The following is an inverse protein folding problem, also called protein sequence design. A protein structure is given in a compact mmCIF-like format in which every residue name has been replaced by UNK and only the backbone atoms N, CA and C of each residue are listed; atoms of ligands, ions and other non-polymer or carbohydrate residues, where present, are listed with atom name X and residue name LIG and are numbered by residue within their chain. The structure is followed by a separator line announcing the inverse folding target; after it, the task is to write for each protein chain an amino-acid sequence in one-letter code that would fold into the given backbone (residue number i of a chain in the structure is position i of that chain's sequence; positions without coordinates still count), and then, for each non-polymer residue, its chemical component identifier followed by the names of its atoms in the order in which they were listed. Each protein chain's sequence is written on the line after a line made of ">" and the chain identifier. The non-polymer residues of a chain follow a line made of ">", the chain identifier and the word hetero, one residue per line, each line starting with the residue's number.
data_IF_148072386183
#
_entry.id   IF_148072386183
#
_cell.length_a   1.000
_cell.length_b   1.000
_cell.length_c   1.000
_cell.angle_alpha   90.00
_cell.angle_beta   90.00
_cell.angle_gamma   90.00
#
_symmetry.space_group_name_H-M   'P 1'
#
loop_
_entity.id
_entity.type
_entity.pdbx_description
1 polymer ?
#
# COMPACT_ATOMS: atom_id res chain seq x y z
N UNK A 1 38.17 -0.55 -23.72
CA UNK A 1 38.93 1.03 -23.70
C UNK A 1 37.94 1.42 -22.16
N UNK A 2 39.21 2.32 -21.54
CA UNK A 2 38.47 2.61 -20.20
C UNK A 2 38.19 3.98 -20.68
N UNK A 3 36.95 4.99 -19.68
CA UNK A 3 37.00 5.85 -19.05
C UNK A 3 36.47 6.11 -18.38
N UNK A 4 37.18 6.32 -17.12
CA UNK A 4 36.80 6.55 -15.57
C UNK A 4 36.48 8.54 -15.80
N UNK A 5 35.33 8.64 -15.14
CA UNK A 5 35.04 10.02 -15.05
C UNK A 5 34.97 10.19 -12.84
N UNK A 6 36.23 10.85 -13.05
CA UNK A 6 36.54 11.16 -11.46
C UNK A 6 35.55 12.68 -11.53
N UNK A 7 34.83 12.80 -10.80
CA UNK A 7 33.54 14.06 -10.36
C UNK A 7 34.44 14.57 -8.80
N UNK A 8 34.75 15.62 -8.65
CA UNK A 8 35.67 16.13 -7.81
C UNK A 8 34.72 16.79 -6.61
N UNK A 9 34.93 16.22 -5.31
CA UNK A 9 34.51 16.75 -4.17
C UNK A 9 35.14 18.27 -3.81
N UNK A 10 33.85 19.18 -3.52
CA UNK A 10 33.67 20.87 -3.51
C UNK A 10 33.75 20.63 -1.70
N UNK A 11 34.38 20.86 -1.12
CA UNK A 11 34.31 21.10 0.63
C UNK A 11 34.57 22.75 0.34
N UNK A 12 32.89 23.23 0.99
CA UNK A 12 32.97 24.42 1.63
C UNK A 12 32.85 24.44 2.79
N UNK A 13 33.98 25.29 3.50
CA UNK A 13 34.32 25.54 5.09
C UNK A 13 33.63 26.97 5.01
N UNK A 14 32.76 27.26 5.61
CA UNK A 14 32.26 28.88 5.86
C UNK A 14 32.59 28.75 7.64
N UNK A 15 33.73 29.40 8.35
CA UNK A 15 34.04 29.51 9.34
C UNK A 15 33.03 30.92 9.81
N UNK A 16 32.55 31.31 11.12
CA UNK A 16 31.45 32.36 11.61
C UNK A 16 32.18 32.19 12.52
N UNK A 17 32.93 33.88 13.03
CA UNK A 17 33.60 33.99 14.72
C UNK A 17 32.39 34.47 15.21
N UNK A 18 33.06 34.17 15.82
CA UNK A 18 32.35 34.37 17.69
C UNK A 18 32.76 35.19 17.99
N UNK A 19 32.32 36.49 18.46
CA UNK A 19 32.45 37.83 18.94
C UNK A 19 31.26 37.88 20.29
N UNK A 20 32.19 37.68 21.17
CA UNK A 20 31.60 37.69 22.53
C UNK A 20 31.55 39.19 22.88
N UNK A 21 30.29 39.05 23.49
CA UNK A 21 30.05 40.60 24.09
C UNK A 21 29.17 40.38 25.75
N UNK A 22 30.14 40.03 26.57
CA UNK A 22 30.17 40.39 27.99
C UNK A 22 29.21 41.96 28.00
N UNK A 23 28.25 41.77 28.43
CA UNK A 23 27.44 42.81 29.51
C UNK A 23 26.50 42.26 31.11
N UNK A 24 27.04 42.49 32.50
CA UNK A 24 26.50 42.18 33.13
C UNK A 24 25.34 43.55 33.11
N UNK A 25 24.55 43.04 33.69
CA UNK A 25 23.21 43.43 34.14
C UNK A 25 22.24 42.78 34.58
N UNK A 26 21.72 42.98 36.08
CA UNK A 26 21.23 42.04 37.30
C UNK A 26 20.19 41.86 37.02
N UNK A 27 19.85 40.78 37.80
CA UNK A 27 18.43 39.72 37.97
C UNK A 27 17.77 40.08 38.19
N UNK A 28 16.63 39.54 36.57
CA UNK A 28 15.20 39.82 36.92
C UNK A 28 14.75 38.18 37.15
N UNK A 29 14.51 38.04 38.63
CA UNK A 29 13.58 36.81 39.20
C UNK A 29 12.63 36.50 37.96
N UNK A 30 12.69 35.82 37.12
CA UNK A 30 11.14 35.41 36.40
C UNK A 30 10.74 34.78 37.51
N UNK A 31 9.38 35.13 37.91
CA UNK A 31 8.65 34.47 38.73
C UNK A 31 7.58 32.73 38.43
N UNK A 32 8.05 31.94 38.42
CA UNK A 32 7.32 31.27 37.50
C UNK A 32 6.18 30.80 38.19
N UNK A 33 5.21 31.40 36.83
CA UNK A 33 3.95 31.26 37.18
C UNK A 33 4.06 29.64 37.24
N UNK A 34 3.37 29.18 38.80
CA UNK A 34 2.91 27.75 38.49
C UNK A 34 2.04 27.33 37.62
N UNK A 35 2.19 26.07 36.78
CA UNK A 35 0.98 25.51 36.37
C UNK A 35 -0.36 25.54 36.99
N UNK A 36 -1.36 26.08 36.65
CA UNK A 36 -2.53 25.73 37.39
C UNK A 36 -2.07 24.23 37.98
N UNK A 37 -2.32 23.87 39.28
CA UNK A 37 -2.62 22.70 39.98
C UNK A 37 -4.28 22.47 39.20
N UNK A 38 -4.59 21.11 38.69
CA UNK A 38 -5.15 20.48 38.33
C UNK A 38 -6.19 20.06 39.52
N UNK A 39 -7.19 21.21 39.59
CA UNK A 39 -8.35 21.55 40.44
C UNK A 39 -8.76 19.38 40.39
N UNK A 40 -8.84 18.92 41.59
CA UNK A 40 -9.85 17.63 42.09
C UNK A 40 -10.95 18.00 41.22
N UNK A 41 -10.88 17.46 39.91
CA UNK A 41 -12.44 17.55 39.63
C UNK A 41 -12.92 16.22 39.71
N UNK A 42 -13.92 15.99 40.32
CA UNK A 42 -14.98 15.25 41.04
C UNK A 42 -14.97 13.98 40.20
N UNK A 43 -14.64 12.60 39.96
CA UNK A 43 -15.22 11.73 39.33
C UNK A 43 -16.62 11.68 38.80
N UNK A 44 -16.21 12.39 37.55
CA UNK A 44 -17.26 12.21 36.56
C UNK A 44 -17.81 10.85 35.85
N UNK A 45 -18.56 10.50 36.19
CA UNK A 45 -19.06 9.20 35.76
C UNK A 45 -19.05 8.97 34.43
N UNK A 46 -17.99 7.57 33.84
CA UNK A 46 -17.36 7.63 32.69
C UNK A 46 -17.74 8.27 31.45
N UNK A 47 -18.12 9.31 31.17
CA UNK A 47 -18.32 9.92 29.75
C UNK A 47 -18.09 9.26 29.04
N UNK A 48 -18.68 8.32 27.89
CA UNK A 48 -17.85 8.05 26.70
C UNK A 48 -17.54 8.60 25.97
N UNK A 49 -16.05 8.50 25.49
CA UNK A 49 -15.40 9.04 24.86
C UNK A 49 -15.98 9.77 23.59
N UNK A 50 -16.43 10.92 22.80
CA UNK A 50 -17.10 11.36 21.91
C UNK A 50 -16.61 10.94 20.47
N UNK A 51 -15.29 10.47 20.84
CA UNK A 51 -14.08 9.88 19.61
C UNK A 51 -14.07 8.44 20.03
N UNK A 52 -13.86 7.63 18.53
CA UNK A 52 -13.17 6.42 18.37
C UNK A 52 -12.38 6.71 17.39
N UNK A 53 -11.49 5.41 17.90
CA UNK A 53 -10.67 4.97 16.58
C UNK A 53 -10.41 3.47 16.05
N UNK A 54 -10.60 3.42 15.24
CA UNK A 54 -10.00 1.78 14.56
C UNK A 54 -8.33 1.77 13.65
N UNK A 55 -7.74 0.54 14.16
CA UNK A 55 -6.74 0.26 13.61
C UNK A 55 -6.31 0.17 12.12
N UNK A 56 -6.56 0.59 10.98
CA UNK A 56 -6.54 -0.18 9.83
C UNK A 56 -5.60 -1.19 9.94
N UNK A 57 -4.08 -0.82 9.96
CA UNK A 57 -3.20 -1.68 9.63
C UNK A 57 -3.50 -3.24 10.62
N UNK A 58 -4.14 -3.03 12.08
CA UNK A 58 -4.30 -4.48 12.51
C UNK A 58 -5.98 -4.84 12.32
N UNK A 59 -6.74 -4.32 11.49
CA UNK A 59 -7.72 -4.87 10.80
C UNK A 59 -7.36 -5.66 9.87
N UNK A 60 -6.26 -5.03 9.08
CA UNK A 60 -6.09 -5.67 7.81
C UNK A 60 -5.10 -7.44 8.31
N UNK A 61 -4.61 -7.14 9.34
CA UNK A 61 -3.70 -8.00 9.56
C UNK A 61 -4.56 -9.64 9.73
N UNK A 62 -5.58 -9.02 10.85
CA UNK A 62 -6.25 -10.13 11.87
C UNK A 62 -7.75 -10.53 11.13
N UNK A 63 -8.20 -9.46 10.43
CA UNK A 63 -9.43 -9.89 9.90
C UNK A 63 -9.43 -11.21 8.97
N UNK A 64 -10.84 -12.19 9.03
CA UNK A 64 -10.39 -13.23 8.46
C UNK A 64 -11.17 -12.72 6.96
N UNK A 65 -11.87 -11.80 7.09
CA UNK A 65 -12.64 -11.01 6.09
C UNK A 65 -11.31 -9.95 4.57
N UNK A 66 -10.57 -9.46 5.31
CA UNK A 66 -9.59 -8.95 4.81
C UNK A 66 -8.50 -9.92 4.62
N UNK A 67 -7.90 -10.69 5.12
CA UNK A 67 -7.25 -12.02 4.85
C UNK A 67 -7.42 -12.88 3.51
N UNK A 68 -9.34 -13.18 3.51
CA UNK A 68 -9.79 -13.81 2.21
C UNK A 68 -9.48 -12.52 1.42
N UNK A 69 -9.97 -11.38 1.32
CA UNK A 69 -10.06 -10.31 0.23
C UNK A 69 -8.39 -10.50 -0.42
N UNK A 70 -7.17 -10.53 0.48
CA UNK A 70 -6.20 -10.25 -0.20
C UNK A 70 -5.70 -11.91 -0.54
N UNK A 71 -6.07 -12.76 -0.20
CA UNK A 71 -5.81 -14.29 -0.85
C UNK A 71 -6.67 -14.26 -2.31
N UNK A 72 -7.63 -13.81 -2.32
CA UNK A 72 -8.41 -13.62 -3.79
C UNK A 72 -7.71 -12.71 -4.65
N UNK A 73 -6.93 -11.53 -4.14
CA UNK A 73 -6.11 -10.75 -5.13
C UNK A 73 -4.88 -11.42 -5.51
N UNK A 74 -4.57 -12.44 -4.53
CA UNK A 74 -2.81 -13.04 -4.65
C UNK A 74 -3.34 -14.33 -5.61
N UNK A 75 -4.18 -14.90 -5.42
CA UNK A 75 -4.84 -16.00 -6.34
C UNK A 75 -4.76 -15.65 -7.68
N UNK A 76 -5.45 -13.84 -8.19
CA UNK A 76 -5.23 -14.53 -9.31
C UNK A 76 -4.17 -13.47 -9.49
N UNK A 77 -2.93 -12.82 -9.14
CA UNK A 77 -2.04 -12.18 -9.32
C UNK A 77 -1.08 -13.87 -9.77
N UNK A 78 -1.05 -14.96 -9.03
CA UNK A 78 -0.71 -16.13 -9.62
C UNK A 78 -1.08 -16.93 -10.74
N UNK A 79 -2.30 -16.61 -10.66
CA UNK A 79 -3.18 -17.32 -12.00
C UNK A 79 -2.75 -16.34 -13.37
N UNK A 80 -2.49 -15.47 -13.35
CA UNK A 80 -1.91 -14.50 -14.50
C UNK A 80 -0.34 -14.68 -14.64
N UNK A 81 0.12 -14.82 -13.34
CA UNK A 81 1.61 -15.40 -13.73
C UNK A 81 2.40 -16.73 -13.93
N UNK A 82 1.44 -17.36 -13.94
CA UNK A 82 1.23 -19.15 -14.61
C UNK A 82 0.98 -18.35 -16.44
N UNK A 83 -0.09 -17.67 -16.54
CA UNK A 83 -0.33 -17.50 -17.75
C UNK A 83 0.73 -17.12 -18.74
N UNK A 84 1.13 -15.96 -18.19
CA UNK A 84 2.61 -15.25 -18.37
C UNK A 84 3.34 -16.25 -19.13
N UNK A 85 3.74 -16.88 -17.74
CA UNK A 85 5.11 -17.99 -17.92
C UNK A 85 4.66 -18.50 -19.29
N UNK A 86 3.93 -19.82 -18.71
CA UNK A 86 3.00 -20.28 -20.64
C UNK A 86 3.31 -19.77 -22.03
N UNK A 87 2.55 -18.01 -21.65
CA UNK A 87 2.85 -17.49 -23.16
C UNK A 87 4.22 -17.31 -23.55
N UNK A 88 5.13 -17.09 -22.76
CA UNK A 88 6.19 -16.85 -22.87
C UNK A 88 7.06 -18.14 -23.30
N UNK A 89 7.15 -19.07 -22.74
CA UNK A 89 7.78 -20.38 -23.04
C UNK A 89 7.58 -20.77 -24.39
N UNK A 90 6.02 -20.70 -24.67
CA UNK A 90 5.50 -21.18 -26.05
C UNK A 90 5.92 -20.25 -27.13
N UNK A 91 6.58 -18.67 -26.92
CA UNK A 91 6.70 -17.80 -27.59
C UNK A 91 8.32 -18.36 -27.92
N UNK A 92 9.06 -18.73 -26.72
CA UNK A 92 10.51 -18.45 -26.92
C UNK A 92 10.51 -20.47 -27.94
N UNK A 93 10.17 -21.38 -27.15
CA UNK A 93 9.96 -22.53 -28.36
C UNK A 93 9.47 -22.28 -29.93
N UNK A 94 8.67 -21.69 -29.71
CA UNK A 94 8.19 -21.39 -31.36
C UNK A 94 9.28 -20.93 -32.30
N UNK A 95 9.91 -19.74 -31.62
CA UNK A 95 10.96 -18.76 -32.09
C UNK A 95 12.39 -19.85 -32.55
N UNK A 96 12.36 -20.94 -31.42
CA UNK A 96 13.68 -21.97 -31.56
C UNK A 96 13.27 -22.94 -32.67
N UNK A 97 12.09 -23.60 -32.60
CA UNK A 97 11.45 -23.78 -34.09
C UNK A 97 11.59 -23.40 -35.26
N UNK A 98 11.38 -22.08 -35.62
CA UNK A 98 11.66 -21.43 -36.45
C UNK A 98 12.87 -21.53 -37.15
N UNK A 99 13.39 -20.63 -36.00
CA UNK A 99 15.40 -21.06 -36.01
C UNK A 99 16.06 -22.25 -36.99
N UNK A 100 15.41 -22.92 -36.13
CA UNK A 100 15.82 -24.65 -36.67
C UNK A 100 15.33 -24.90 -38.20
N UNK A 101 14.07 -23.83 -38.17
CA UNK A 101 13.82 -24.78 -39.41
C UNK A 101 14.27 -24.28 -40.66
N UNK A 102 14.38 -22.89 -40.28
CA UNK A 102 15.14 -21.74 -41.45
C UNK A 102 16.71 -22.20 -41.89
N UNK A 103 17.94 -23.06 -40.53
CA UNK A 103 18.70 -23.30 -41.14
C UNK A 103 19.05 -24.25 -41.59
N UNK A 104 18.10 -25.33 -41.60
CA UNK A 104 17.30 -26.53 -42.03
C UNK A 104 17.11 -26.56 -43.19
N UNK A 105 16.41 -25.14 -44.04
CA UNK A 105 16.03 -25.29 -45.25
C UNK A 105 14.79 -25.97 -45.17
N UNK A 106 13.92 -25.91 -44.06
CA UNK A 106 12.68 -26.68 -43.88
C UNK A 106 11.57 -26.22 -44.52
N UNK A 107 11.49 -24.77 -44.68
CA UNK A 107 10.24 -24.40 -45.28
C UNK A 107 10.42 -24.17 -47.00
N UNK A 108 8.71 -25.19 -47.41
CA UNK A 108 8.83 -25.42 -48.45
C UNK A 108 8.89 -24.25 -49.45
N UNK A 109 8.08 -23.27 -49.21
CA UNK A 109 8.22 -22.03 -50.09
C UNK A 109 8.23 -20.36 -48.82
N UNK A 110 8.68 -19.45 -49.84
CA UNK A 110 9.15 -18.15 -49.43
C UNK A 110 7.54 -17.88 -48.27
N UNK A 111 6.87 -17.96 -48.72
CA UNK A 111 5.09 -17.97 -48.23
C UNK A 111 5.11 -18.42 -47.16
N UNK A 112 5.47 -19.51 -46.72
CA UNK A 112 5.35 -20.37 -45.30
C UNK A 112 6.79 -19.72 -44.31
N UNK A 113 7.31 -19.29 -45.16
CA UNK A 113 8.57 -18.79 -43.56
C UNK A 113 8.16 -16.98 -43.71
N UNK A 114 7.50 -16.63 -44.47
CA UNK A 114 6.88 -15.09 -44.10
C UNK A 114 5.77 -15.88 -43.28
N UNK A 115 4.71 -16.42 -43.43
CA UNK A 115 3.97 -16.68 -42.38
C UNK A 115 4.01 -17.30 -41.24
N UNK A 116 5.18 -17.53 -40.83
CA UNK A 116 5.86 -18.52 -39.84
C UNK A 116 6.46 -17.14 -38.80
N UNK A 117 6.84 -16.05 -39.64
CA UNK A 117 7.63 -14.83 -39.13
C UNK A 117 6.21 -13.92 -38.33
N UNK A 118 5.33 -13.78 -39.51
CA UNK A 118 4.19 -13.09 -38.88
C UNK A 118 3.66 -13.76 -37.58
N UNK A 119 3.44 -14.91 -37.58
CA UNK A 119 2.92 -15.54 -36.85
C UNK A 119 4.13 -15.54 -35.33
N UNK A 120 5.13 -15.07 -35.32
CA UNK A 120 6.06 -15.03 -34.19
C UNK A 120 6.00 -13.38 -33.83
N UNK A 121 5.68 -12.53 -34.38
CA UNK A 121 4.95 -11.63 -34.57
C UNK A 121 4.08 -10.54 -33.74
N UNK A 122 3.06 -11.65 -34.38
CA UNK A 122 1.51 -11.62 -33.90
C UNK A 122 1.76 -12.06 -32.37
N UNK A 123 2.10 -13.03 -31.70
CA UNK A 123 2.27 -13.99 -30.37
C UNK A 123 3.65 -12.98 -29.38
N UNK A 124 4.31 -12.08 -30.54
CA UNK A 124 4.85 -11.13 -29.37
C UNK A 124 4.04 -10.36 -29.08
N UNK A 125 3.05 -9.54 -30.12
CA UNK A 125 2.10 -8.12 -29.82
C UNK A 125 1.04 -9.11 -28.77
N UNK A 126 1.10 -9.94 -28.74
CA UNK A 126 -0.17 -10.51 -27.82
C UNK A 126 -0.11 -10.94 -26.60
N UNK A 127 1.16 -11.17 -26.25
CA UNK A 127 2.24 -11.21 -25.19
C UNK A 127 2.22 -10.05 -24.37
N UNK A 128 2.67 -8.98 -25.33
CA UNK A 128 2.78 -7.36 -24.50
C UNK A 128 1.38 -6.84 -23.82
N UNK A 129 0.38 -7.01 -25.09
CA UNK A 129 -1.04 -6.79 -25.04
C UNK A 129 -1.64 -7.82 -23.48
N UNK A 130 -1.31 -8.43 -23.51
CA UNK A 130 -1.49 -9.60 -22.29
C UNK A 130 -1.15 -9.06 -21.00
N UNK A 131 0.12 -8.54 -21.31
CA UNK A 131 0.77 -7.65 -19.37
C UNK A 131 0.18 -6.44 -19.44
N UNK A 132 0.28 -5.87 -20.22
CA UNK A 132 -0.93 -4.36 -20.21
C UNK A 132 -2.29 -4.85 -19.80
N UNK A 133 -2.89 -5.42 -19.89
CA UNK A 133 -4.13 -5.75 -19.64
C UNK A 133 -4.43 -6.42 -18.29
N UNK A 134 -2.80 -7.59 -17.57
CA UNK A 134 -2.93 -8.03 -16.38
C UNK A 134 -2.74 -6.79 -15.34
N UNK A 135 -1.78 -5.81 -16.07
CA UNK A 135 -1.52 -4.39 -14.52
C UNK A 135 -2.68 -3.73 -14.94
N UNK A 136 -3.69 -3.71 -15.49
CA UNK A 136 -5.24 -3.06 -15.58
C UNK A 136 -5.77 -3.60 -14.57
N UNK A 137 -6.08 -5.29 -14.72
CA UNK A 137 -7.24 -5.76 -14.47
C UNK A 137 -6.90 -6.15 -12.78
N UNK A 138 -5.62 -5.94 -12.46
CA UNK A 138 -4.83 -6.01 -11.29
C UNK A 138 -5.22 -4.72 -10.33
N UNK A 139 -5.02 -3.74 -11.34
CA UNK A 139 -5.10 -2.04 -10.63
C UNK A 139 -7.04 -1.77 -10.34
N UNK A 140 -7.71 -2.56 -11.29
CA UNK A 140 -8.97 -2.67 -10.82
C UNK A 140 -9.67 -3.53 -9.84
N UNK A 141 -8.86 -4.50 -9.78
CA UNK A 141 -9.49 -5.63 -8.59
C UNK A 141 -9.15 -5.26 -7.16
N UNK A 142 -7.88 -4.70 -7.42
CA UNK A 142 -7.09 -4.27 -6.03
C UNK A 142 -8.80 -2.58 -5.90
N UNK A 143 -8.52 -2.09 -6.31
CA UNK A 143 -9.26 -1.24 -6.02
C UNK A 143 -10.95 -1.38 -5.97
N UNK A 144 -10.93 -2.30 -6.31
CA UNK A 144 -12.61 -2.66 -5.95
C UNK A 144 -12.58 -2.99 -4.57
N UNK A 145 -11.37 -4.42 -4.38
CA UNK A 145 -11.51 -4.46 -2.86
C UNK A 145 -11.42 -3.71 -2.29
N UNK A 146 -10.74 -2.55 -2.19
CA UNK A 146 -10.31 -1.29 -1.04
C UNK A 146 -11.65 -0.62 -1.28
N UNK A 147 -12.42 -0.19 -2.20
CA UNK A 147 -13.58 0.10 -2.26
C UNK A 147 -14.77 -0.25 -1.35
N UNK A 148 -14.94 -1.73 -1.72
CA UNK A 148 -15.86 -2.67 -1.25
C UNK A 148 -15.59 -2.30 0.18
N UNK A 149 -14.19 -3.05 1.06
CA UNK A 149 -13.81 -2.74 2.35
C UNK A 149 -14.13 -2.10 3.20
N UNK A 150 -13.93 -0.30 2.45
CA UNK A 150 -14.53 0.99 2.90
C UNK A 150 -15.59 1.08 2.92
N UNK A 151 -16.69 0.30 2.26
CA UNK A 151 -18.33 0.45 2.28
C UNK A 151 -18.82 -0.70 3.05
N UNK A 152 -17.85 -1.80 3.14
CA UNK A 152 -18.49 -2.42 4.85
C UNK A 152 -18.34 -1.71 5.90
N UNK A 153 -16.89 -1.44 6.10
CA UNK A 153 -16.47 -0.80 7.16
C UNK A 153 -17.68 0.02 7.43
N UNK A 154 -17.60 1.38 6.90
CA UNK A 154 -18.78 2.07 6.88
C UNK A 154 -20.33 1.61 7.11
N UNK A 155 -20.60 0.90 6.30
CA UNK A 155 -21.86 0.16 6.74
C UNK A 155 -22.19 -0.60 8.40
N UNK A 156 -20.83 -0.91 8.63
CA UNK A 156 -20.62 -1.31 9.79
C UNK A 156 -20.71 -0.54 10.66
N UNK A 157 -19.86 0.10 10.96
CA UNK A 157 -20.02 1.96 11.44
C UNK A 157 -20.97 2.51 11.83
N UNK A 158 -21.48 2.67 10.84
CA UNK A 158 -23.05 3.36 10.40
C UNK A 158 -24.13 1.82 11.41
N UNK A 159 -24.16 0.88 11.61
CA UNK A 159 -24.77 0.48 12.56
C UNK A 159 -24.25 0.00 13.88
N UNK A 160 -23.33 0.52 14.10
CA UNK A 160 -22.84 -0.10 15.56
C UNK A 160 -22.74 0.86 16.27
N UNK A 161 -22.76 2.45 15.60
CA UNK A 161 -22.91 3.80 16.29
C UNK A 161 -23.85 4.07 16.04
N UNK A 162 -25.35 3.14 16.20
CA UNK A 162 -27.13 3.73 16.35
C UNK A 162 -27.17 4.97 17.18
N UNK A 163 -26.70 4.15 18.31
CA UNK A 163 -26.87 4.68 19.71
C UNK A 163 -26.29 6.23 20.15
N UNK A 164 -25.58 6.41 18.87
CA UNK A 164 -24.73 8.16 19.21
C UNK A 164 -23.82 8.11 19.55
N UNK A 165 -23.19 7.07 20.65
CA UNK A 165 -21.67 7.42 21.35
C UNK A 165 -20.89 8.11 21.20
N UNK A 166 -20.58 8.19 19.82
CA UNK A 166 -19.33 8.17 19.16
C UNK A 166 -19.74 9.76 17.95
N UNK A 167 -18.95 10.28 18.31
CA UNK A 167 -19.28 11.44 17.35
C UNK A 167 -18.54 11.69 16.23
N UNK A 168 -17.52 11.08 16.30
CA UNK A 168 -16.35 10.83 14.95
C UNK A 168 -15.71 9.23 15.61
N UNK A 169 -15.26 8.59 14.77
CA UNK A 169 -14.44 7.96 14.36
C UNK A 169 -13.34 7.71 13.34
N UNK A 170 -12.28 7.66 13.76
CA UNK A 170 -10.89 8.17 12.99
C UNK A 170 -10.49 6.22 12.43
N UNK A 171 -9.88 6.70 11.90
CA UNK A 171 -9.28 5.54 11.04
C UNK A 171 -7.67 5.79 11.69
N UNK A 172 -7.01 4.66 11.90
CA UNK A 172 -5.18 5.22 12.06
C UNK A 172 -4.75 3.89 11.06
N UNK A 173 -3.59 4.56 10.78
CA UNK A 173 -2.99 3.44 10.22
C UNK A 173 -1.15 4.54 9.63
N UNK A 174 -0.34 4.21 9.96
CA UNK A 174 0.73 4.35 10.23
C UNK A 174 1.21 5.32 11.07
N UNK A 175 1.49 6.45 10.74
CA UNK A 175 1.85 7.41 11.88
C UNK A 175 0.70 8.67 12.01
N UNK A 176 -0.42 8.53 11.37
CA UNK A 176 -1.48 9.84 11.35
C UNK A 176 -1.63 9.90 12.83
N UNK A 177 -2.19 8.60 13.52
CA UNK A 177 -2.73 8.96 14.84
C UNK A 177 -1.32 8.26 15.84
N UNK A 178 -0.29 9.33 16.42
CA UNK A 178 0.80 8.97 17.44
C UNK A 178 0.50 7.66 18.69
N UNK A 179 -0.64 8.09 19.39
CA UNK A 179 -0.94 8.22 20.22
C UNK A 179 -2.81 7.33 20.77
N UNK A 180 -3.42 6.39 21.29
CA UNK A 180 -5.08 6.29 21.10
C UNK A 180 -5.00 5.10 22.52
N UNK A 181 -5.63 5.96 23.17
CA UNK A 181 -6.03 5.34 24.72
C UNK A 181 -6.24 3.95 24.23
N UNK A 182 -6.27 2.83 25.14
CA UNK A 182 -7.14 1.34 24.60
C UNK A 182 -8.94 2.01 24.64
N UNK A 183 -9.30 2.49 25.45
CA UNK A 183 -10.59 2.81 25.96
C UNK A 183 -11.19 3.27 24.71
N UNK A 184 -10.57 4.14 24.00
CA UNK A 184 -11.28 4.29 23.03
C UNK A 184 -11.41 4.02 21.74
N UNK A 185 -10.35 2.53 21.62
CA UNK A 185 -10.21 1.86 20.44
C UNK A 185 -10.78 0.72 19.98
N UNK A 186 -12.25 0.59 19.17
CA UNK A 186 -12.89 -0.37 18.77
C UNK A 186 -12.18 -1.13 17.73
N UNK A 187 -11.11 -1.18 17.50
CA UNK A 187 -10.64 -2.53 16.23
C UNK A 187 -11.42 -4.21 16.55
N UNK A 188 -11.24 -4.12 17.50
CA UNK A 188 -11.89 -5.57 17.69
C UNK A 188 -12.48 -6.03 17.29
N UNK A 189 -14.22 -4.77 17.64
CA UNK A 189 -15.12 -4.58 17.50
C UNK A 189 -15.88 -4.84 16.08
N UNK A 190 -15.04 -4.34 15.43
CA UNK A 190 -15.06 -4.33 14.09
C UNK A 190 -14.53 -4.99 13.15
N UNK A 191 -13.71 -6.07 13.84
CA UNK A 191 -12.85 -7.20 12.86
C UNK A 191 -14.22 -8.14 13.25
N UNK A 192 -14.62 -8.18 14.38
CA UNK A 192 -15.91 -9.48 14.80
C UNK A 192 -16.62 -9.37 13.56
N UNK A 193 -17.44 -7.49 13.75
CA UNK A 193 -18.34 -7.40 13.03
C UNK A 193 -18.19 -7.89 11.41
N UNK A 194 -16.90 -7.51 10.77
CA UNK A 194 -16.78 -7.53 9.29
C UNK A 194 -16.77 -9.04 9.34
N UNK A 195 -16.06 -9.81 10.36
CA UNK A 195 -16.07 -11.44 10.58
C UNK A 195 -17.15 -12.05 10.37
N UNK A 196 -18.37 -11.79 10.82
CA UNK A 196 -19.95 -12.03 11.11
C UNK A 196 -20.22 -11.69 9.70
N UNK A 197 -20.15 -10.34 8.66
CA UNK A 197 -20.68 -10.52 7.36
C UNK A 197 -20.12 -11.52 6.59
N UNK A 198 -18.86 -11.68 6.99
CA UNK A 198 -18.64 -13.03 5.74
C UNK A 198 -18.74 -14.08 5.47
N UNK A 199 -19.03 -14.63 6.97
CA UNK A 199 -20.17 -16.25 7.11
C UNK A 199 -21.11 -16.13 6.77
N UNK A 200 -22.06 -15.60 6.25
CA UNK A 200 -23.22 -15.01 5.69
C UNK A 200 -23.52 -15.32 4.04
#
# INVERSE_FOLDING_TARGET
>A
MKHLSTCAMLLFAASVALTSCNKKDPAQQVKSNGLPKAGTTEMATASASPVAVVDIDTLAAQSDYCKEGQKVLENKQNAYRQQLNAKGQKLQNDMINFQKKAQQGGFTSQQEAEAAQARLQKQQQELQKFQERIEADMAKATQQYQTKLRDDINAFLKEYNKDGRFKVIISKSGDNVLYTDPSVDITNDVIEGLNKLHKK
#
